data_IF_375792157333
#
_entry.id   IF_375792157333
#
_cell.length_a   1.000
_cell.length_b   1.000
_cell.length_c   1.000
_cell.angle_alpha   90.00
_cell.angle_beta   90.00
_cell.angle_gamma   90.00
#
_symmetry.space_group_name_H-M   'P 1'
#
loop_
_entity.id
_entity.type
_entity.pdbx_description
1 polymer ?
#
# COMPACT_ATOMS: atom_id res chain seq x y z
N UNK A 1 14.59 0.34 3.93
CA UNK A 1 14.99 -0.93 4.37
C UNK A 1 15.20 -2.03 3.43
N UNK A 2 16.30 -2.75 4.40
CA UNK A 2 16.71 -3.79 3.61
C UNK A 2 16.57 -5.31 4.26
N UNK A 3 16.27 -6.22 3.52
CA UNK A 3 15.96 -7.66 3.78
C UNK A 3 17.03 -8.58 3.02
N UNK A 4 17.32 -9.41 4.25
CA UNK A 4 17.79 -10.74 3.42
C UNK A 4 16.44 -12.13 2.87
N UNK A 5 16.92 -12.87 2.61
CA UNK A 5 15.52 -13.91 1.83
C UNK A 5 15.50 -14.45 2.97
N UNK A 6 15.71 -14.58 4.02
CA UNK A 6 15.56 -15.36 5.34
C UNK A 6 14.57 -14.63 5.97
N UNK A 7 14.57 -13.06 6.05
CA UNK A 7 14.27 -12.34 6.81
C UNK A 7 12.85 -12.15 6.20
N UNK A 8 12.62 -12.31 4.53
CA UNK A 8 11.59 -12.00 3.61
C UNK A 8 10.61 -13.50 3.80
N UNK A 9 11.60 -14.67 3.89
CA UNK A 9 10.98 -15.13 3.59
C UNK A 9 9.96 -15.55 5.78
N UNK A 10 10.43 -15.60 6.87
CA UNK A 10 9.97 -15.23 7.74
C UNK A 10 8.96 -14.31 8.15
N UNK A 11 9.06 -13.36 7.60
CA UNK A 11 7.85 -12.20 7.45
C UNK A 11 6.92 -12.72 7.22
N UNK A 12 6.99 -13.38 5.52
CA UNK A 12 5.77 -13.91 4.94
C UNK A 12 5.12 -15.25 5.53
N UNK A 13 5.88 -16.08 6.17
CA UNK A 13 5.60 -17.16 6.77
C UNK A 13 4.89 -16.67 8.49
N UNK A 14 4.41 -15.72 8.93
CA UNK A 14 4.97 -15.40 10.24
C UNK A 14 3.45 -14.49 9.54
N UNK A 15 3.44 -13.78 8.62
CA UNK A 15 2.24 -12.66 8.10
C UNK A 15 0.89 -13.78 7.60
N UNK A 16 1.42 -15.11 7.17
CA UNK A 16 0.35 -15.80 6.21
C UNK A 16 -0.25 -16.87 6.91
N UNK A 17 0.43 -16.92 8.04
CA UNK A 17 0.34 -18.30 9.23
C UNK A 17 0.69 -19.73 9.02
N UNK A 18 1.82 -19.51 7.90
CA UNK A 18 2.02 -20.84 7.31
C UNK A 18 2.23 -21.89 8.15
N UNK A 19 1.97 -23.06 8.70
CA UNK A 19 2.78 -23.98 9.59
C UNK A 19 4.04 -24.36 9.40
N UNK A 20 4.58 -24.64 10.15
CA UNK A 20 6.11 -24.85 10.08
C UNK A 20 6.65 -26.11 9.12
N UNK A 21 5.62 -27.15 8.75
CA UNK A 21 5.48 -28.13 7.95
C UNK A 21 5.61 -27.82 6.52
N UNK A 22 5.12 -26.51 6.12
CA UNK A 22 4.91 -26.12 5.17
C UNK A 22 5.33 -24.90 4.45
N UNK A 23 6.80 -24.42 5.13
CA UNK A 23 7.47 -23.48 4.85
C UNK A 23 8.05 -23.86 3.80
N UNK A 24 8.46 -25.15 3.52
CA UNK A 24 8.92 -25.55 1.91
C UNK A 24 8.53 -25.21 0.77
N UNK A 25 6.85 -25.40 1.18
CA UNK A 25 5.79 -25.13 0.23
C UNK A 25 5.73 -23.94 -0.15
N UNK A 26 5.86 -22.39 0.50
CA UNK A 26 6.01 -21.20 0.71
C UNK A 26 7.42 -21.08 -0.17
N UNK A 27 8.26 -21.25 0.23
CA UNK A 27 9.54 -21.68 -0.62
C UNK A 27 9.25 -21.68 -2.06
N UNK A 28 8.78 -23.01 -2.29
CA UNK A 28 8.92 -23.27 -3.62
C UNK A 28 8.01 -22.10 -4.49
N UNK A 29 6.88 -21.68 -3.55
CA UNK A 29 5.68 -20.58 -4.58
C UNK A 29 6.70 -19.20 -4.77
N UNK A 30 7.60 -18.50 -3.81
CA UNK A 30 8.49 -17.38 -3.55
C UNK A 30 9.08 -17.28 -4.63
N UNK A 31 9.83 -18.32 -5.24
CA UNK A 31 10.62 -19.35 -6.34
C UNK A 31 9.78 -19.30 -7.63
N UNK A 32 8.36 -19.57 -7.54
CA UNK A 32 7.66 -19.74 -8.94
C UNK A 32 7.21 -18.35 -8.80
N UNK A 33 7.07 -17.33 -8.15
CA UNK A 33 6.85 -15.99 -8.69
C UNK A 33 8.03 -15.46 -9.27
N UNK A 34 9.19 -15.77 -8.63
CA UNK A 34 10.93 -15.18 -9.10
C UNK A 34 10.57 -15.94 -10.66
N UNK A 35 10.20 -16.76 -10.99
CA UNK A 35 10.63 -17.26 -12.43
C UNK A 35 9.71 -16.46 -13.40
N UNK A 36 8.26 -16.05 -12.81
CA UNK A 36 7.40 -15.32 -13.63
C UNK A 36 8.20 -13.86 -13.69
N UNK A 37 9.52 -13.38 -13.37
CA UNK A 37 10.30 -12.05 -13.38
C UNK A 37 9.87 -10.74 -11.55
N UNK A 38 9.05 -11.33 -10.66
CA UNK A 38 8.48 -10.69 -9.37
C UNK A 38 9.17 -11.43 -8.27
N UNK A 39 9.36 -10.34 -7.33
CA UNK A 39 9.64 -8.81 -7.91
C UNK A 39 10.31 -8.44 -8.75
N UNK A 40 10.08 -7.28 -9.42
CA UNK A 40 11.18 -7.13 -10.28
C UNK A 40 12.73 -7.11 -9.86
N UNK A 41 13.77 -7.17 -10.53
CA UNK A 41 15.09 -7.22 -9.96
C UNK A 41 15.53 -8.23 -9.71
N UNK A 42 14.62 -8.88 -8.43
CA UNK A 42 14.91 -10.28 -7.55
C UNK A 42 16.06 -11.03 -8.10
N UNK A 43 16.14 -11.72 -10.04
CA UNK A 43 16.42 -12.55 -10.60
C UNK A 43 18.23 -11.95 -10.84
N UNK A 44 18.38 -11.98 -9.82
CA UNK A 44 20.58 -12.28 -9.61
C UNK A 44 20.52 -13.46 -9.74
N UNK A 45 21.77 -13.54 -11.13
CA UNK A 45 22.34 -14.49 -11.28
C UNK A 45 23.71 -15.63 -10.27
N UNK A 46 23.83 -16.77 -10.62
CA UNK A 46 24.33 -17.72 -9.08
C UNK A 46 25.52 -16.90 -9.20
N UNK A 47 25.59 -16.97 -7.60
CA UNK A 47 26.28 -16.34 -6.73
C UNK A 47 26.32 -15.44 -5.76
N UNK A 48 25.65 -14.49 -6.21
CA UNK A 48 25.09 -13.05 -5.70
C UNK A 48 23.76 -13.66 -4.87
N UNK A 49 24.15 -12.70 -3.33
CA UNK A 49 23.30 -12.63 -2.39
C UNK A 49 22.08 -11.33 -2.96
N UNK A 50 20.75 -12.10 -3.13
CA UNK A 50 19.93 -11.08 -3.22
C UNK A 50 19.56 -9.90 -1.68
N UNK A 51 19.33 -8.96 -1.85
CA UNK A 51 18.97 -8.06 -0.78
C UNK A 51 17.58 -7.70 -1.14
N UNK A 52 16.55 -8.02 -0.31
CA UNK A 52 14.93 -7.59 -0.84
C UNK A 52 14.80 -5.71 -0.07
N UNK A 53 14.41 -5.13 -0.73
CA UNK A 53 13.77 -3.66 -0.35
C UNK A 53 12.56 -4.47 0.32
N UNK A 54 12.09 -2.50 0.93
CA UNK A 54 10.31 -2.85 1.83
C UNK A 54 9.59 -2.92 0.55
N UNK A 55 9.99 -2.38 -0.80
CA UNK A 55 9.02 -2.73 -1.78
C UNK A 55 8.88 -4.02 -2.35
N UNK A 56 9.75 -4.71 -2.60
CA UNK A 56 10.14 -6.16 -2.52
C UNK A 56 9.18 -7.10 -1.84
N UNK A 57 9.14 -6.59 -0.46
CA UNK A 57 8.52 -7.20 0.37
C UNK A 57 7.06 -7.21 0.15
N UNK A 58 6.61 -5.85 0.16
CA UNK A 58 5.09 -5.59 -0.17
C UNK A 58 4.60 -5.81 -1.38
N UNK A 59 5.22 -5.77 -1.90
CA UNK A 59 4.60 -6.54 -3.60
C UNK A 59 4.46 -8.05 -3.39
N UNK A 60 5.29 -8.69 -2.61
CA UNK A 60 5.18 -9.89 -2.44
C UNK A 60 4.06 -10.48 -1.46
N UNK A 61 3.83 -9.57 -0.84
CA UNK A 61 2.72 -9.30 0.53
C UNK A 61 1.72 -9.20 -0.22
N UNK A 62 0.92 -8.58 -1.38
CA UNK A 62 0.32 -7.74 -1.92
C UNK A 62 -0.11 -9.13 -2.77
N UNK A 63 0.67 -9.55 -3.47
CA UNK A 63 0.76 -11.03 -4.57
C UNK A 63 0.34 -11.68 -3.94
N UNK A 64 0.46 -12.57 -2.65
CA UNK A 64 0.15 -13.39 -1.94
C UNK A 64 -1.06 -13.42 -0.74
N UNK A 65 -1.81 -11.86 -0.33
CA UNK A 65 -2.75 -12.01 -0.22
C UNK A 65 -4.24 -12.05 -1.61
N UNK A 66 -3.49 -11.65 -2.48
CA UNK A 66 -4.48 -11.78 -3.89
C UNK A 66 -4.77 -13.51 -4.01
N UNK A 67 -3.59 -13.71 -4.17
CA UNK A 67 -3.26 -15.43 -4.12
C UNK A 67 -3.89 -16.27 -3.27
N UNK A 68 -4.38 -15.64 -1.79
CA UNK A 68 -4.80 -16.04 -1.06
C UNK A 68 -6.67 -16.15 -1.13
N UNK A 69 -7.05 -15.01 -1.95
CA UNK A 69 -8.36 -14.73 -2.34
C UNK A 69 -9.02 -15.58 -3.17
N UNK A 70 -8.01 -16.50 -4.20
CA UNK A 70 -8.28 -17.09 -5.23
C UNK A 70 -7.66 -16.76 -6.76
N UNK A 71 -6.88 -15.55 -6.74
CA UNK A 71 -6.41 -14.72 -7.97
C UNK A 71 -5.29 -16.01 -8.44
N UNK A 72 -4.93 -16.67 -9.65
CA UNK A 72 -4.16 -17.36 -10.21
C UNK A 72 -2.56 -16.87 -10.33
N UNK A 73 -1.29 -17.10 -9.71
CA UNK A 73 -0.05 -16.73 -9.09
C UNK A 73 0.88 -15.66 -10.45
N UNK A 74 -0.02 -15.86 -11.84
CA UNK A 74 0.53 -14.93 -12.82
C UNK A 74 -0.35 -13.60 -13.13
N UNK A 75 -1.83 -13.81 -12.66
CA UNK A 75 -2.68 -12.63 -12.97
C UNK A 75 -2.23 -11.71 -11.73
N UNK A 76 -2.10 -12.44 -10.24
CA UNK A 76 -1.51 -11.57 -8.71
C UNK A 76 -0.42 -10.96 -9.39
N UNK A 77 0.54 -11.21 -9.99
CA UNK A 77 1.74 -10.68 -9.83
C UNK A 77 1.64 -9.48 -11.20
N UNK A 78 1.01 -10.01 -11.77
CA UNK A 78 0.62 -8.81 -13.13
C UNK A 78 0.11 -7.73 -12.96
N UNK A 79 -1.14 -7.63 -11.87
CA UNK A 79 -2.00 -7.20 -11.07
C UNK A 79 -1.22 -6.21 -10.23
N UNK A 80 -0.02 -6.40 -9.52
CA UNK A 80 0.68 -6.12 -8.38
C UNK A 80 1.68 -5.17 -9.41
N UNK A 81 2.18 -5.51 -10.31
CA UNK A 81 3.19 -4.71 -10.86
C UNK A 81 2.82 -3.93 -11.88
N UNK A 82 1.56 -3.82 -12.45
CA UNK A 82 0.88 -2.62 -13.10
C UNK A 82 0.58 -1.35 -12.39
N UNK A 83 -0.36 -1.94 -11.45
CA UNK A 83 -0.68 -1.32 -10.67
C UNK A 83 0.29 -0.61 -9.46
N UNK A 84 1.57 -1.25 -9.10
CA UNK A 84 2.34 -1.18 -8.07
C UNK A 84 2.16 0.45 -7.69
N UNK A 85 2.55 1.65 -8.53
CA UNK A 85 2.39 3.14 -7.68
C UNK A 85 1.14 3.42 -7.45
N UNK A 86 0.23 2.46 -7.27
CA UNK A 86 -1.44 2.62 -6.48
C UNK A 86 -1.16 2.24 -5.18
N UNK A 87 -0.41 0.35 -5.27
CA UNK A 87 -0.22 0.33 -3.89
C UNK A 87 0.68 0.78 -3.13
N UNK A 88 1.72 1.04 -3.81
CA UNK A 88 2.80 1.64 -2.91
C UNK A 88 2.62 3.36 -2.44
N UNK A 89 1.82 4.02 -3.24
CA UNK A 89 0.99 5.20 -2.64
C UNK A 89 0.15 4.93 -1.44
N UNK A 90 -0.74 4.42 -1.89
CA UNK A 90 -1.63 3.36 -0.30
C UNK A 90 -0.75 3.22 0.67
N UNK A 91 -0.40 2.59 0.96
CA UNK A 91 1.48 1.90 1.56
C UNK A 91 1.70 3.37 2.41
N UNK A 92 2.38 4.06 1.47
CA UNK A 92 2.79 5.26 1.85
C UNK A 92 2.07 6.72 2.68
N UNK A 93 0.76 6.27 2.28
CA UNK A 93 -0.26 6.92 3.03
C UNK A 93 -0.93 6.53 4.01
N UNK A 94 -0.91 4.87 3.93
CA UNK A 94 -1.03 4.23 5.52
C UNK A 94 -0.45 4.46 6.88
N UNK A 95 1.27 4.36 6.05
CA UNK A 95 2.27 4.81 6.87
C UNK A 95 2.12 6.08 7.46
N UNK A 96 2.03 7.07 6.89
CA UNK A 96 1.69 8.74 7.05
C UNK A 96 0.79 8.40 8.12
N UNK A 97 -0.36 8.16 8.08
CA UNK A 97 -1.45 8.09 8.54
C UNK A 97 -1.19 7.69 10.20
N UNK A 98 -0.13 6.06 10.53
CA UNK A 98 0.30 5.53 11.61
C UNK A 98 1.03 6.20 12.61
N UNK A 99 1.33 7.03 11.57
CA UNK A 99 2.36 8.17 12.86
C UNK A 99 1.46 8.94 13.44
N UNK A 100 0.21 8.90 13.48
CA UNK A 100 -0.92 10.04 13.90
C UNK A 100 -2.01 9.35 15.15
N UNK A 101 -1.06 8.57 15.83
CA UNK A 101 -2.05 7.46 16.93
C UNK A 101 -3.02 8.15 17.72
N UNK A 102 -3.06 9.82 17.95
CA UNK A 102 -4.23 10.13 18.64
C UNK A 102 -5.24 11.09 17.90
N UNK A 103 -5.11 10.55 16.54
CA UNK A 103 -5.89 11.27 15.96
C UNK A 103 -7.21 10.52 15.49
N UNK A 104 -8.19 10.78 16.61
CA UNK A 104 -9.45 9.86 16.76
C UNK A 104 -10.33 9.65 15.07
N UNK A 105 -10.15 10.89 14.03
CA UNK A 105 -10.44 11.25 12.29
C UNK A 105 -9.59 10.16 11.76
N UNK A 106 -8.61 9.69 11.80
CA UNK A 106 -7.76 8.87 11.24
C UNK A 106 -8.63 7.44 10.57
N UNK A 107 -8.90 7.37 9.36
CA UNK A 107 -9.41 6.32 8.92
C UNK A 107 -8.70 5.36 8.66
N UNK A 108 -8.92 3.90 8.29
CA UNK A 108 -8.60 3.04 7.05
C UNK A 108 -8.37 3.67 6.22
N UNK A 109 -6.79 3.38 5.62
CA UNK A 109 -6.37 3.20 4.04
C UNK A 109 -6.87 1.86 3.26
N UNK A 110 -7.58 2.07 2.33
CA UNK A 110 -8.29 0.68 1.61
C UNK A 110 -7.37 1.14 0.26
N UNK A 111 -7.30 0.18 -0.48
CA UNK A 111 -6.98 -0.55 -1.74
C UNK A 111 -8.39 -1.13 -2.39
N UNK A 112 -8.82 -0.06 -3.38
CA UNK A 112 -10.54 -0.62 -3.92
C UNK A 112 -10.00 -1.69 -5.01
N UNK A 113 -10.11 -2.73 -5.45
CA UNK A 113 -10.10 -3.37 -6.72
C UNK A 113 -11.40 -3.66 -7.23
N UNK A 114 -11.67 -3.15 -8.54
CA UNK A 114 -12.87 -3.90 -9.40
C UNK A 114 -12.79 -5.12 -10.13
N UNK A 115 -13.62 -5.61 -9.64
CA UNK A 115 -13.53 -7.04 -9.88
C UNK A 115 -14.39 -7.42 -10.96
N UNK A 116 -14.70 -6.38 -12.01
CA UNK A 116 -15.17 -7.11 -13.73
C UNK A 116 -14.54 -7.97 -14.10
N UNK A 117 -12.80 -7.98 -13.84
CA UNK A 117 -12.12 -9.11 -13.85
C UNK A 117 -12.30 -10.42 -13.21
N UNK A 118 -13.18 -11.07 -12.21
CA UNK A 118 -13.08 -12.06 -11.52
C UNK A 118 -13.72 -13.48 -12.88
N UNK A 119 -14.16 -12.81 -13.64
CA UNK A 119 -14.72 -13.51 -14.88
C UNK A 119 -13.52 -13.81 -16.17
N UNK A 120 -12.75 -12.52 -15.92
CA UNK A 120 -11.64 -12.40 -16.67
C UNK A 120 -10.64 -13.14 -16.52
N UNK A 121 -10.45 -13.75 -14.88
CA UNK A 121 -9.52 -14.47 -14.20
C UNK A 121 -9.92 -15.83 -14.82
N UNK A 122 -10.94 -16.21 -15.00
CA UNK A 122 -11.51 -17.49 -14.76
C UNK A 122 -11.54 -17.91 -16.73
N UNK A 123 -11.97 -16.92 -17.40
CA UNK A 123 -11.57 -17.26 -18.80
C UNK A 123 -10.39 -17.16 -19.49
N UNK A 124 -9.57 -17.76 -19.62
CA UNK A 124 -8.53 -17.27 -20.38
C UNK A 124 -8.72 -17.22 -22.03
N UNK A 125 -9.86 -16.07 -22.06
CA UNK A 125 -10.11 -15.79 -23.28
C UNK A 125 -10.11 -14.30 -23.94
N UNK A 126 -9.60 -14.45 -25.04
CA UNK A 126 -9.49 -13.04 -25.85
C UNK A 126 -10.40 -12.38 -25.89
N UNK A 127 -11.51 -11.93 -25.09
CA UNK A 127 -12.69 -11.64 -25.44
C UNK A 127 -12.08 -9.80 -25.43
N UNK A 128 -11.47 -9.01 -26.22
CA UNK A 128 -11.64 -7.66 -27.03
C UNK A 128 -11.77 -6.36 -26.13
N UNK A 129 -11.79 -6.71 -25.02
CA UNK A 129 -11.98 -5.27 -24.43
C UNK A 129 -10.73 -4.73 -23.16
N UNK A 130 -9.96 -4.14 -24.04
CA UNK A 130 -8.93 -3.69 -23.24
C UNK A 130 -9.11 -3.03 -21.83
N UNK A 131 -10.08 -3.17 -21.15
CA UNK A 131 -10.37 -2.35 -20.09
C UNK A 131 -9.71 -3.11 -18.94
N UNK A 132 -8.83 -2.59 -18.17
CA UNK A 132 -7.94 -2.68 -17.14
C UNK A 132 -8.40 -3.13 -16.01
N UNK A 133 -8.03 -3.87 -14.82
CA UNK A 133 -8.70 -3.89 -13.98
C UNK A 133 -8.43 -2.51 -13.51
N UNK A 134 -9.66 -1.52 -12.50
CA UNK A 134 -9.26 -0.64 -11.79
C UNK A 134 -9.01 -0.90 -10.47
N UNK A 135 -7.73 -0.15 -10.11
CA UNK A 135 -7.26 -0.30 -8.72
C UNK A 135 -7.51 1.45 -8.42
N UNK A 136 -7.99 1.77 -6.88
CA UNK A 136 -8.18 2.97 -6.17
C UNK A 136 -7.65 2.48 -5.04
N UNK A 137 -6.97 3.92 -4.52
CA UNK A 137 -6.72 3.52 -2.96
C UNK A 137 -7.70 5.37 -2.24
N UNK A 138 -8.17 4.54 -1.68
CA UNK A 138 -9.23 5.87 -0.61
C UNK A 138 -9.06 5.16 0.53
N UNK A 139 -9.58 6.41 1.35
CA UNK A 139 -10.29 6.29 2.61
C UNK A 139 -11.34 5.57 2.65
N UNK A 140 -11.77 5.56 4.41
CA UNK A 140 -13.02 4.17 4.34
C UNK A 140 -14.34 5.32 3.93
N UNK A 141 -14.28 6.73 4.41
CA UNK A 141 -15.47 7.46 4.26
C UNK A 141 -15.33 7.98 2.70
N UNK A 142 -14.55 7.92 1.88
CA UNK A 142 -14.41 8.07 0.62
C UNK A 142 -15.48 6.34 -0.07
N UNK A 143 -14.98 5.65 0.15
CA UNK A 143 -15.26 4.65 -0.16
C UNK A 143 -16.77 3.97 0.03
N UNK A 144 -16.98 4.01 1.35
CA UNK A 144 -18.46 4.35 2.02
C UNK A 144 -19.41 5.29 0.71
N UNK A 145 -18.81 6.55 1.00
CA UNK A 145 -19.49 7.50 -0.05
C UNK A 145 -19.50 7.27 -1.37
N UNK A 146 -18.69 6.39 -2.15
CA UNK A 146 -18.81 5.99 -3.27
C UNK A 146 -19.75 4.82 -3.05
N UNK A 147 -19.81 3.53 -2.40
CA UNK A 147 -20.66 2.72 -2.49
C UNK A 147 -22.25 3.38 -1.78
N UNK A 148 -22.75 4.68 -1.42
CA UNK A 148 -23.94 5.07 -0.77
C UNK A 148 -24.97 5.12 -2.39
N UNK A 149 -24.91 5.45 -3.42
CA UNK A 149 -25.09 6.16 -4.55
C UNK A 149 -25.38 4.61 -5.56
N UNK A 150 -25.03 3.17 -5.27
CA UNK A 150 -25.12 2.65 -6.22
C UNK A 150 -25.96 2.35 -6.44
N UNK A 151 -26.91 2.13 -7.45
CA UNK A 151 -28.04 1.74 -8.16
C UNK A 151 -27.04 0.50 -8.47
N UNK A 152 -27.79 -0.97 -8.58
CA UNK A 152 -26.75 -1.60 -9.49
C UNK A 152 -26.25 -1.35 -10.88
N UNK A 153 -25.29 -0.91 -11.31
CA UNK A 153 -24.47 -0.93 -12.50
C UNK A 153 -23.91 -2.01 -12.61
N UNK A 154 -23.45 -2.28 -13.96
CA UNK A 154 -23.42 -3.46 -14.65
C UNK A 154 -21.85 -4.06 -14.11
N UNK A 155 -21.39 -3.50 -12.76
CA UNK A 155 -19.90 -3.47 -12.02
C UNK A 155 -20.22 -3.58 -10.47
N UNK A 156 -20.68 -5.06 -10.21
CA UNK A 156 -20.98 -5.22 -9.34
C UNK A 156 -20.25 -6.22 -7.97
N UNK A 157 -18.99 -6.39 -8.63
CA UNK A 157 -17.83 -6.69 -7.58
C UNK A 157 -16.89 -5.95 -7.49
N UNK A 158 -16.78 -5.86 -5.80
CA UNK A 158 -15.19 -4.59 -5.77
C UNK A 158 -14.60 -5.54 -4.37
N UNK A 159 -13.34 -5.46 -4.47
CA UNK A 159 -12.26 -6.28 -3.56
C UNK A 159 -12.08 -5.28 -2.82
N UNK A 160 -12.17 -4.99 -1.25
CA UNK A 160 -11.37 -3.95 -0.60
C UNK A 160 -9.93 -4.56 0.73
N UNK A 161 -8.98 -4.40 0.50
CA UNK A 161 -7.60 -4.61 1.02
C UNK A 161 -7.28 -3.21 1.87
N UNK A 162 -7.40 -3.71 3.35
CA UNK A 162 -6.96 -2.44 4.58
C UNK A 162 -5.56 -2.44 4.03
N UNK A 163 -5.00 -1.27 3.32
CA UNK A 163 -3.98 -1.30 3.15
C UNK A 163 -2.73 -0.96 4.63
N UNK A 164 -3.75 -0.38 5.43
CA UNK A 164 -3.34 0.43 6.77
C UNK A 164 -3.26 -0.72 7.69
N UNK A 165 -4.08 -2.29 7.81
CA UNK A 165 -3.89 -2.94 8.44
C UNK A 165 -2.89 -4.00 7.86
N UNK A 166 -2.64 -4.60 6.91
CA UNK A 166 -1.76 -4.98 5.98
C UNK A 166 -0.40 -4.55 6.24
N UNK A 167 0.01 -2.80 6.40
CA UNK A 167 0.96 -2.76 6.17
C UNK A 167 1.62 -2.79 8.00
N UNK A 168 0.63 -2.65 9.21
CA UNK A 168 1.12 -2.22 10.24
C UNK A 168 1.35 -3.61 10.72
N UNK A 169 0.54 -5.27 10.24
CA UNK A 169 1.10 -6.42 10.67
C UNK A 169 2.19 -6.53 10.29
N UNK A 170 2.34 -6.34 8.75
CA UNK A 170 4.02 -6.63 8.15
C UNK A 170 4.66 -6.02 8.84
N UNK A 171 4.76 -4.51 9.01
CA UNK A 171 6.19 -4.30 9.85
C UNK A 171 6.02 -4.36 10.81
N UNK A 172 5.09 -4.89 11.80
CA UNK A 172 4.89 -5.45 13.23
C UNK A 172 6.26 -6.97 13.24
N UNK A 173 5.35 -7.76 11.85
CA UNK A 173 6.22 -8.94 11.67
C UNK A 173 7.95 -8.50 11.91
N UNK A 174 7.93 -7.54 10.79
CA UNK A 174 9.29 -7.79 9.90
C UNK A 174 10.30 -7.09 11.07
N UNK A 175 10.13 -6.14 12.18
CA UNK A 175 10.64 -5.43 13.07
C UNK A 175 10.75 -6.42 14.63
N UNK A 176 9.54 -7.04 14.97
CA UNK A 176 9.95 -8.03 16.10
C UNK A 176 10.38 -9.06 16.16
N UNK A 177 10.48 -10.08 14.60
CA UNK A 177 10.02 -11.29 14.40
C UNK A 177 11.45 -11.60 13.59
N UNK A 178 11.58 -10.76 12.45
CA UNK A 178 12.39 -10.75 11.53
C UNK A 178 14.07 -10.26 12.01
N UNK A 179 13.95 -9.50 13.29
CA UNK A 179 15.31 -8.66 13.51
C UNK A 179 15.62 -7.58 12.37
N UNK A 180 14.30 -7.13 11.35
CA UNK A 180 14.82 -5.56 10.60
C UNK A 180 15.15 -4.58 12.03
N UNK A 181 15.85 -3.61 12.08
CA UNK A 181 16.13 -2.55 12.87
C UNK A 181 15.97 -1.14 11.74
N UNK A 182 14.86 -1.23 10.99
CA UNK A 182 15.26 0.33 10.06
C UNK A 182 14.10 1.25 10.73
N UNK A 183 14.51 2.06 11.28
CA UNK A 183 13.76 3.00 12.07
C UNK A 183 13.43 3.72 11.25
N UNK A 184 14.06 4.47 10.19
CA UNK A 184 13.91 5.23 9.08
C UNK A 184 13.53 4.93 7.62
N UNK A 185 12.79 3.66 7.77
CA UNK A 185 11.83 3.50 6.62
C UNK A 185 10.68 3.84 6.10
N UNK A 186 9.95 4.99 7.33
CA UNK A 186 9.25 6.04 6.45
C UNK A 186 9.65 7.02 5.84
N UNK A 187 11.22 7.53 6.09
CA UNK A 187 11.63 9.15 5.61
C UNK A 187 12.69 8.57 4.44
N UNK A 188 13.15 7.16 4.24
CA UNK A 188 13.86 6.68 3.30
C UNK A 188 13.11 5.78 2.25
N UNK A 189 12.09 5.10 2.64
CA UNK A 189 11.24 4.64 1.67
C UNK A 189 9.68 4.73 1.31
N UNK A 190 8.97 4.89 2.56
CA UNK A 190 7.34 5.28 2.14
C UNK A 190 7.59 7.09 1.75
N UNK A 191 8.37 7.62 2.05
CA UNK A 191 8.10 8.99 1.81
C UNK A 191 8.08 9.13 0.47
N UNK A 192 9.03 8.57 -0.36
CA UNK A 192 9.66 8.28 -1.65
C UNK A 192 7.87 7.63 -2.74
N UNK A 193 7.63 6.82 -1.71
CA UNK A 193 6.27 6.01 -2.77
C UNK A 193 4.95 7.17 -2.64
N UNK A 194 5.08 7.85 -1.86
CA UNK A 194 3.64 9.32 -1.89
C UNK A 194 3.53 9.36 -3.15
N UNK A 195 1.98 9.64 -3.50
CA UNK A 195 1.67 10.14 -4.81
C UNK A 195 1.97 11.50 -4.80
N UNK A 196 2.37 11.83 -6.38
CA UNK A 196 2.61 13.35 -6.58
C UNK A 196 1.60 13.71 -7.89
N UNK A 197 1.32 14.51 -7.56
CA UNK A 197 0.00 15.26 -8.27
C UNK A 197 -1.46 14.84 -8.10
N UNK A 198 -2.46 15.23 -9.11
CA UNK A 198 -3.62 14.42 -8.83
C UNK A 198 -3.78 13.34 -10.15
N UNK A 199 -3.95 11.95 -9.05
CA UNK A 199 -4.17 10.88 -10.05
C UNK A 199 -5.65 10.41 -9.33
N UNK A 200 -6.03 9.98 -10.70
CA UNK A 200 -7.40 9.73 -10.34
C UNK A 200 -8.20 8.06 -9.55
N UNK A 201 -6.41 8.27 -9.12
CA UNK A 201 -6.41 6.68 -8.29
C UNK A 201 -6.93 6.80 -7.07
N UNK A 202 -6.64 7.73 -6.73
CA UNK A 202 -6.53 8.30 -4.99
C UNK A 202 -7.91 9.45 -4.52
N UNK A 203 -8.77 9.07 -3.67
CA UNK A 203 -9.56 9.81 -3.50
C UNK A 203 -10.10 10.22 -1.63
N UNK A 204 -9.88 10.73 -1.20
CA UNK A 204 -9.70 10.65 0.35
C UNK A 204 -11.15 12.17 0.72
N UNK A 205 -11.80 11.44 1.51
CA UNK A 205 -12.73 12.35 2.10
C UNK A 205 -12.36 13.23 3.38
N UNK A 206 -11.69 11.65 4.38
CA UNK A 206 -10.97 12.35 5.50
C UNK A 206 -9.15 12.89 5.22
N UNK A 207 -9.33 14.17 6.26
CA UNK A 207 -8.11 15.29 5.87
C UNK A 207 -6.47 14.49 5.96
N UNK A 208 -6.00 14.35 4.49
CA UNK A 208 -4.68 14.15 4.51
C UNK A 208 -4.13 15.83 3.87
N UNK A 209 -4.30 16.21 4.87
CA UNK A 209 -3.38 17.45 4.99
C UNK A 209 -1.55 16.31 5.96
N UNK A 210 -1.01 15.84 4.74
CA UNK A 210 0.59 15.61 5.57
C UNK A 210 0.96 17.01 5.27
N UNK A 211 0.78 17.36 6.12
CA UNK A 211 1.24 19.19 6.56
C UNK A 211 2.53 19.57 6.04
N UNK A 212 3.30 18.16 5.99
CA UNK A 212 4.82 18.12 4.96
C UNK A 212 4.77 18.38 3.73
N UNK A 213 4.05 17.67 2.88
CA UNK A 213 3.52 17.77 1.52
C UNK A 213 2.60 19.13 1.16
N UNK A 214 3.36 20.47 1.04
CA UNK A 214 3.38 21.56 0.63
C UNK A 214 2.77 21.65 -1.17
N UNK A 215 3.39 21.40 -1.65
CA UNK A 215 2.87 20.91 -3.35
C UNK A 215 1.56 20.16 -3.02
N UNK A 216 0.88 19.35 -2.03
CA UNK A 216 -0.65 18.84 -2.31
C UNK A 216 -0.96 19.88 -1.74
N UNK A 217 -0.71 20.97 -0.43
CA UNK A 217 -1.40 22.03 0.14
C UNK A 217 -1.80 22.88 -0.88
N UNK A 218 -0.98 23.25 -1.57
CA UNK A 218 -0.96 24.45 -2.49
C UNK A 218 -2.05 23.88 -3.38
N UNK A 219 -1.83 22.99 -3.64
CA UNK A 219 -2.75 22.19 -5.04
C UNK A 219 -4.07 22.05 -4.41
N UNK A 220 -4.22 21.70 -3.31
CA UNK A 220 -6.29 22.11 -2.73
C UNK A 220 -6.63 23.24 -2.33
N UNK A 221 -5.31 24.13 -1.90
CA UNK A 221 -6.24 25.64 -1.45
C UNK A 221 -6.59 26.11 -2.79
N UNK A 222 -5.77 25.78 -4.30
CA UNK A 222 -6.13 26.67 -5.56
C UNK A 222 -7.63 25.97 -5.99
N UNK A 223 -8.05 24.81 -5.32
CA UNK A 223 -8.59 24.06 -5.70
C UNK A 223 -10.31 24.58 -5.34
N UNK A 224 -10.47 24.60 -4.00
CA UNK A 224 -11.12 24.69 -2.93
C UNK A 224 -11.23 26.15 -1.70
N UNK A 225 -10.61 27.25 -2.41
CA UNK A 225 -10.42 28.46 -2.49
C UNK A 225 -10.66 28.79 -0.53
N UNK A 226 -10.74 27.58 -0.05
CA UNK A 226 -10.45 27.36 1.37
C UNK A 226 -10.12 25.65 1.74
N UNK A 227 -9.02 25.74 2.80
CA UNK A 227 -8.71 24.28 3.04
C UNK A 227 -9.12 24.62 4.60
N UNK A 228 -10.54 24.00 4.91
CA UNK A 228 -11.41 24.40 6.17
C UNK A 228 -10.31 24.33 7.22
N UNK A 229 -8.78 23.28 7.53
CA UNK A 229 -8.20 23.20 8.63
C UNK A 229 -7.30 23.92 8.59
N UNK A 230 -6.81 24.72 7.33
CA UNK A 230 -5.51 25.74 6.87
C UNK A 230 -5.70 27.26 7.74
N UNK A 231 -6.74 27.41 8.65
CA UNK A 231 -6.58 28.56 9.47
C UNK A 231 -7.52 28.32 10.98
N UNK A 232 -7.21 27.43 11.53
CA UNK A 232 -7.74 27.46 12.68
C UNK A 232 -6.16 27.93 14.00
N UNK A 233 -6.17 28.77 14.43
CA UNK A 233 -4.62 29.44 14.63
C UNK A 233 -3.87 28.34 15.42
N UNK A 234 -4.92 27.27 15.62
CA UNK A 234 -4.08 25.80 16.22
C UNK A 234 -3.18 24.71 15.10
N UNK A 235 -3.82 24.64 13.61
CA UNK A 235 -3.01 24.34 12.59
C UNK A 235 -1.93 24.80 12.44
N UNK A 236 -2.26 26.74 11.97
CA UNK A 236 -1.10 27.03 12.13
C UNK A 236 0.11 27.52 13.26
N UNK A 237 0.11 27.22 13.98
CA UNK A 237 1.05 27.13 15.20
C UNK A 237 1.62 25.80 15.17
N UNK A 238 0.54 24.89 14.94
CA UNK A 238 1.30 23.27 14.49
C UNK A 238 2.25 23.30 13.44
N UNK A 239 1.88 23.72 12.45
CA UNK A 239 2.44 23.96 11.03
C UNK A 239 4.11 24.51 11.26
N UNK A 240 4.27 25.68 12.18
CA UNK A 240 5.05 26.52 12.38
C UNK A 240 6.07 25.59 13.34
N UNK A 241 5.39 24.93 14.14
CA UNK A 241 6.34 24.47 14.95
C UNK A 241 7.05 23.29 14.54
N UNK A 242 6.30 22.06 13.64
CA UNK A 242 6.60 21.11 12.75
C UNK A 242 7.76 21.38 11.15
N UNK A 243 7.60 22.88 11.06
CA UNK A 243 8.71 23.72 10.21
C UNK A 243 10.44 23.94 10.98
N UNK A 244 10.06 24.57 12.27
CA UNK A 244 10.63 25.04 13.25
C UNK A 244 11.72 23.86 14.10
N UNK A 245 10.92 22.04 13.85
CA UNK A 245 11.72 21.00 14.39
C UNK A 245 12.13 20.25 13.19
N UNK A 246 12.52 21.16 11.91
CA UNK A 246 13.09 20.39 10.94
C UNK A 246 12.59 19.04 10.10
N UNK A 247 11.28 19.32 10.39
CA UNK A 247 10.51 18.02 9.81
C UNK A 247 10.47 16.89 11.19
N UNK A 248 10.77 16.91 12.22
CA UNK A 248 10.87 15.40 13.04
C UNK A 248 9.22 16.27 14.20
N UNK A 249 8.96 14.71 13.92
CA UNK A 249 7.37 15.06 14.91
C UNK A 249 8.02 14.51 16.44
N UNK A 250 7.64 15.05 16.96
CA UNK A 250 7.64 15.30 18.94
C UNK A 250 6.68 14.15 19.30
N UNK A 251 6.47 13.19 18.94
CA UNK A 251 5.45 12.20 19.61
C UNK A 251 5.60 11.64 20.25
N UNK A 252 5.59 11.24 21.29
CA UNK A 252 6.18 10.10 22.89
C UNK A 252 5.74 8.84 21.39
N UNK A 253 6.30 7.82 21.31
CA UNK A 253 6.82 6.50 20.58
C UNK A 253 6.03 5.50 21.32
#
# INVERSE_FOLDING_TARGET
MRLTYGQTEATLVSHLQIHPDKVGTLRSRIKQLQRLGFPPGVNVGRGTKMEYSGEHLFMLVTAFELIGIGLPAQTACNLVSEHWPVFRGGYALAALQARRPFDTKAEHILAILWIKALHEIQVNTSYGTNKHSKIKVSDESAAVRELKPYEFEEDSTRLFISVGKLLERVLKIAFEQSGVRDATIYDDEFQSWLPTGRHLAFDFVSHYPDRSNLKMRQHLQSLYGNDPDSFTPDGMEEASDFVARGYQYAGPL
#
